data_IF_818662632028
#
_entry.id   IF_818662632028
#
_cell.length_a   1.000
_cell.length_b   1.000
_cell.length_c   1.000
_cell.angle_alpha   90.00
_cell.angle_beta   90.00
_cell.angle_gamma   90.00
#
_symmetry.space_group_name_H-M   'P 1'
#
loop_
_entity.id
_entity.type
_entity.pdbx_description
1 polymer ?
#
# COMPACT_ATOMS: atom_id res chain seq x y z
N UNK A 1 -11.90 -14.42 7.94
CA UNK A 1 -10.82 -13.41 7.72
C UNK A 1 -10.68 -13.12 9.39
N UNK A 2 -11.44 -12.30 10.00
CA UNK A 2 -11.40 -11.06 11.47
C UNK A 2 -11.33 -12.21 12.18
N UNK A 3 -12.29 -13.65 12.22
CA UNK A 3 -11.83 -14.55 13.02
C UNK A 3 -10.57 -15.24 13.66
N UNK A 4 -9.82 -15.28 12.41
CA UNK A 4 -8.65 -15.67 12.43
C UNK A 4 -7.45 -14.94 12.93
N UNK A 5 -7.52 -13.62 12.42
CA UNK A 5 -7.05 -12.79 13.38
C UNK A 5 -7.36 -12.31 14.61
N UNK A 6 -8.59 -12.70 14.82
CA UNK A 6 -9.07 -12.91 16.57
C UNK A 6 -8.24 -13.90 17.29
N UNK A 7 -8.24 -15.38 16.50
CA UNK A 7 -7.48 -16.25 17.12
C UNK A 7 -5.73 -16.16 17.66
N UNK A 8 -5.52 -15.63 16.16
CA UNK A 8 -4.26 -15.31 16.25
C UNK A 8 -3.90 -14.36 16.98
N UNK A 9 -4.32 -13.09 17.66
CA UNK A 9 -4.11 -11.45 18.26
C UNK A 9 -4.78 -12.31 20.13
N UNK A 10 -5.42 -13.42 20.11
CA UNK A 10 -5.64 -14.46 21.33
C UNK A 10 -3.89 -15.07 21.50
N UNK A 11 -3.50 -15.27 20.72
CA UNK A 11 -2.35 -16.25 20.86
C UNK A 11 -1.14 -14.95 21.31
N UNK A 12 -1.49 -13.72 20.45
CA UNK A 12 -0.75 -13.30 20.61
C UNK A 12 -0.57 -12.90 22.50
N UNK A 13 -1.78 -12.45 23.40
CA UNK A 13 -1.41 -11.65 24.09
C UNK A 13 -1.40 -12.87 25.44
N UNK A 14 -1.20 -14.09 25.11
CA UNK A 14 -1.18 -15.03 25.40
C UNK A 14 1.07 -15.34 25.42
N UNK A 15 1.39 -14.69 24.82
CA UNK A 15 2.46 -15.02 24.21
C UNK A 15 4.20 -14.33 25.21
N UNK A 16 3.53 -14.27 26.38
CA UNK A 16 4.04 -13.60 27.76
C UNK A 16 5.21 -14.37 27.94
N UNK A 17 6.55 -13.91 28.25
CA UNK A 17 7.73 -14.08 28.90
C UNK A 17 7.65 -15.44 29.83
N UNK A 18 6.49 -15.67 30.82
CA UNK A 18 6.23 -16.69 31.75
C UNK A 18 6.06 -17.68 31.33
N UNK A 19 5.33 -17.73 29.96
CA UNK A 19 4.77 -18.90 29.21
C UNK A 19 6.08 -19.65 28.62
N UNK A 20 6.01 -21.54 28.87
CA UNK A 20 6.98 -22.28 27.90
C UNK A 20 6.67 -21.81 26.81
N UNK A 21 7.10 -22.20 25.89
CA UNK A 21 7.27 -21.64 24.45
C UNK A 21 6.70 -20.70 23.76
N UNK A 22 6.94 -19.23 24.59
CA UNK A 22 6.69 -17.78 24.07
C UNK A 22 7.01 -17.20 22.48
N UNK A 23 8.10 -17.90 22.48
CA UNK A 23 8.58 -17.28 21.10
C UNK A 23 8.05 -18.21 19.60
N UNK A 24 7.74 -19.03 20.54
CA UNK A 24 6.69 -20.38 18.99
C UNK A 24 5.31 -20.10 18.90
N UNK A 25 4.94 -19.49 20.17
CA UNK A 25 3.39 -18.78 20.35
C UNK A 25 3.53 -17.36 19.44
N UNK A 26 4.44 -16.44 19.81
CA UNK A 26 4.39 -15.48 19.20
C UNK A 26 4.50 -15.71 17.05
N UNK A 27 5.18 -16.63 17.22
CA UNK A 27 5.73 -17.13 15.53
C UNK A 27 4.56 -17.43 15.33
N UNK A 28 3.57 -18.43 15.83
CA UNK A 28 2.24 -18.90 15.40
C UNK A 28 1.47 -17.72 15.38
N UNK A 29 1.34 -17.00 16.55
CA UNK A 29 0.41 -15.68 16.48
C UNK A 29 0.25 -14.96 14.87
N UNK A 30 1.71 -14.43 14.64
CA UNK A 30 2.13 -13.92 13.29
C UNK A 30 1.90 -14.55 12.59
N UNK A 31 2.00 -15.15 11.91
CA UNK A 31 1.75 -16.56 11.16
C UNK A 31 -0.07 -16.69 10.53
N UNK A 32 -0.87 -16.78 11.84
CA UNK A 32 -2.44 -16.73 11.75
C UNK A 32 -2.91 -15.52 11.71
N UNK A 33 -2.22 -14.75 12.35
CA UNK A 33 -2.74 -13.15 11.82
C UNK A 33 -2.30 -12.66 10.59
N UNK A 34 -1.11 -13.14 10.12
CA UNK A 34 -1.02 -13.00 8.68
C UNK A 34 -1.59 -13.68 7.50
N UNK A 35 -1.85 -14.68 8.03
CA UNK A 35 -3.18 -15.46 7.12
C UNK A 35 -4.25 -14.70 6.62
N UNK A 36 -4.93 -14.24 8.20
CA UNK A 36 -5.62 -13.75 8.24
C UNK A 36 -6.30 -12.33 7.68
N UNK A 37 -4.98 -11.51 7.43
CA UNK A 37 -4.84 -10.27 6.84
C UNK A 37 -4.89 -10.50 4.72
N UNK A 38 -4.52 -11.39 4.87
CA UNK A 38 -4.72 -11.91 2.99
C UNK A 38 -6.08 -11.71 2.25
N UNK A 39 -7.17 -10.78 3.22
CA UNK A 39 -9.11 -10.88 2.69
C UNK A 39 -8.01 -8.98 1.97
N UNK A 40 -7.68 -9.03 1.90
CA UNK A 40 -7.28 -7.37 1.13
C UNK A 40 -7.92 -7.39 -0.30
N UNK A 41 -7.57 -8.33 -1.04
CA UNK A 41 -6.92 -8.71 -2.39
C UNK A 41 -8.77 -8.83 -2.87
N UNK A 42 -9.23 -9.91 -1.51
CA UNK A 42 -10.79 -10.61 -1.77
C UNK A 42 -11.60 -9.22 -2.02
N UNK A 43 -11.38 -8.16 -0.96
CA UNK A 43 -12.01 -7.25 -1.18
C UNK A 43 -12.04 -6.09 -2.09
N UNK A 44 -10.66 -6.10 -2.66
CA UNK A 44 -10.29 -5.23 -4.07
C UNK A 44 -11.28 -6.05 -5.14
N UNK A 45 -11.13 -7.19 -5.52
CA UNK A 45 -12.34 -8.01 -6.48
C UNK A 45 -13.46 -7.60 -6.74
N UNK A 46 -13.97 -7.73 -5.22
CA UNK A 46 -15.34 -7.04 -4.58
C UNK A 46 -15.65 -5.74 -5.36
N UNK A 47 -15.09 -4.82 -5.08
CA UNK A 47 -15.27 -3.61 -5.14
C UNK A 47 -14.46 -3.52 -6.55
N UNK A 48 -14.23 -3.77 -7.15
CA UNK A 48 -13.94 -4.19 -8.68
C UNK A 48 -15.01 -5.18 -10.02
N UNK A 49 -15.29 -5.20 -9.16
CA UNK A 49 -16.66 -6.42 -9.91
C UNK A 49 -17.86 -5.53 -9.45
N UNK A 50 -17.76 -4.54 -8.60
CA UNK A 50 -19.38 -3.75 -8.34
C UNK A 50 -19.02 -2.71 -9.45
N UNK A 51 -18.01 -2.42 -8.90
CA UNK A 51 -17.26 -1.01 -10.33
C UNK A 51 -17.09 -0.69 -11.22
N UNK A 52 -17.57 0.40 -11.52
CA UNK A 52 -17.03 0.75 -13.69
C UNK A 52 -16.14 1.41 -13.61
N UNK A 53 -15.39 1.49 -14.62
CA UNK A 53 -13.93 1.58 -15.37
C UNK A 53 -13.54 2.87 -14.54
N UNK A 54 -14.59 3.84 -14.94
CA UNK A 54 -14.54 5.39 -14.60
C UNK A 54 -14.52 5.68 -13.55
N UNK A 55 -14.81 5.08 -12.02
CA UNK A 55 -15.43 5.29 -10.90
C UNK A 55 -14.50 4.42 -9.85
N UNK A 56 -14.13 3.44 -10.15
CA UNK A 56 -13.09 2.10 -9.91
C UNK A 56 -11.79 2.44 -8.94
N UNK A 57 -11.33 3.76 -9.42
CA UNK A 57 -10.59 4.35 -8.93
C UNK A 57 -10.81 5.44 -7.74
N UNK A 58 -11.65 5.55 -7.39
CA UNK A 58 -12.35 6.26 -6.25
C UNK A 58 -12.55 5.45 -5.23
N UNK A 59 -13.53 4.62 -5.58
CA UNK A 59 -13.70 3.46 -4.99
C UNK A 59 -12.28 2.83 -3.85
N UNK A 60 -11.56 2.53 -5.04
CA UNK A 60 -10.14 1.19 -4.64
C UNK A 60 -9.31 2.47 -4.01
N UNK A 61 -9.35 3.95 -4.24
CA UNK A 61 -8.42 4.97 -3.33
C UNK A 61 -9.23 4.72 -1.94
N UNK A 62 -10.78 4.84 -1.61
CA UNK A 62 -11.39 5.85 -0.45
C UNK A 62 -10.49 3.82 0.68
N UNK A 63 -10.93 2.57 -0.21
CA UNK A 63 -10.35 1.17 0.84
C UNK A 63 -8.83 1.56 0.99
N UNK A 64 -7.91 1.90 0.17
CA UNK A 64 -6.91 2.47 0.55
C UNK A 64 -6.38 3.30 1.71
N UNK A 65 -6.94 4.64 1.39
CA UNK A 65 -7.35 5.63 2.07
C UNK A 65 -7.30 4.70 3.58
N UNK A 66 -8.33 3.80 4.18
CA UNK A 66 -8.83 3.52 5.63
C UNK A 66 -7.72 2.08 5.69
N UNK A 67 -7.12 1.65 4.85
CA UNK A 67 -6.08 0.69 4.85
C UNK A 67 -5.07 1.65 5.32
N UNK A 68 -3.97 2.80 5.39
CA UNK A 68 -3.31 3.24 5.67
C UNK A 68 -3.85 4.46 6.75
N UNK A 69 -5.09 4.44 6.58
CA UNK A 69 -5.35 5.11 8.21
C UNK A 69 -5.33 3.86 9.32
N UNK A 70 -5.39 2.65 9.31
CA UNK A 70 -5.08 1.77 9.83
C UNK A 70 -3.29 1.27 10.14
N UNK A 71 -2.37 2.06 9.01
CA UNK A 71 -1.46 1.27 9.44
C UNK A 71 -0.67 3.45 10.41
N UNK A 72 -1.67 4.25 9.88
CA UNK A 72 -1.55 5.27 10.70
C UNK A 72 -1.38 5.70 12.12
N UNK A 73 -2.59 4.78 12.22
CA UNK A 73 -3.06 4.88 13.93
C UNK A 73 -2.56 3.73 14.97
N UNK A 74 -1.93 2.68 14.52
CA UNK A 74 -1.57 1.57 14.56
C UNK A 74 -0.11 1.83 15.77
N UNK A 75 1.30 2.84 15.30
CA UNK A 75 2.28 3.05 16.22
C UNK A 75 1.80 4.19 17.57
N UNK A 76 0.38 4.93 17.13
CA UNK A 76 -0.04 5.03 17.90
C UNK A 76 -0.73 4.79 19.58
N UNK A 77 -1.25 3.61 18.92
CA UNK A 77 -2.23 2.77 19.70
C UNK A 77 -1.34 1.80 20.91
N UNK A 78 0.04 1.45 20.32
CA UNK A 78 0.82 1.61 21.32
C UNK A 78 1.46 2.26 22.44
N UNK A 79 1.15 3.44 22.04
CA UNK A 79 1.61 4.73 23.25
C UNK A 79 0.54 5.06 24.29
N UNK A 80 -0.59 4.91 23.94
CA UNK A 80 -1.81 4.93 24.76
C UNK A 80 -1.70 3.63 25.98
N UNK A 81 -1.21 2.59 25.94
CA UNK A 81 -0.98 1.59 26.77
C UNK A 81 0.59 1.35 27.05
N UNK A 82 1.42 2.15 26.97
CA UNK A 82 3.13 1.90 26.78
C UNK A 82 3.33 2.47 28.58
N UNK A 83 2.55 2.55 29.26
CA UNK A 83 2.79 2.78 31.28
C UNK A 83 2.03 2.18 32.08
N UNK A 84 1.44 1.11 31.05
CA UNK A 84 0.96 0.31 32.21
C UNK A 84 1.24 -0.64 32.56
N UNK A 85 1.12 -1.42 33.66
CA UNK A 85 1.88 -2.87 33.83
C UNK A 85 1.09 -3.60 35.03
N UNK A 86 0.03 -4.38 34.72
CA UNK A 86 -0.80 -4.68 35.38
C UNK A 86 -1.29 -5.97 35.57
N UNK A 87 -0.86 -6.92 36.37
CA UNK A 87 -1.97 -8.09 36.57
C UNK A 87 -3.00 -8.38 36.61
N UNK A 88 -3.42 -9.34 35.55
CA UNK A 88 -5.40 -9.67 35.80
C UNK A 88 -5.55 -10.73 35.41
N UNK A 89 -5.91 -11.57 36.33
CA UNK A 89 -6.57 -13.13 35.66
C UNK A 89 -4.98 -13.96 35.28
N UNK A 90 -4.18 -14.07 36.00
CA UNK A 90 -2.88 -14.70 35.55
C UNK A 90 -2.29 -14.49 34.32
N UNK A 91 -2.48 -13.33 34.00
CA UNK A 91 -2.08 -12.58 32.67
C UNK A 91 -1.11 -11.21 32.83
N UNK A 92 -0.51 -10.98 32.30
CA UNK A 92 0.92 -9.65 32.58
C UNK A 92 0.31 -8.87 31.52
N UNK A 93 -0.46 -7.78 31.85
CA UNK A 93 -0.59 -6.68 30.97
C UNK A 93 0.55 -5.39 30.64
N UNK A 94 1.53 -5.89 29.91
CA UNK A 94 2.45 -5.04 29.83
C UNK A 94 2.73 -3.95 28.53
N UNK A 95 3.05 -3.73 28.51
CA UNK A 95 3.29 -2.33 27.14
C UNK A 95 3.43 -3.19 25.84
N UNK A 96 3.90 -4.85 26.50
CA UNK A 96 4.10 -5.19 24.89
C UNK A 96 2.43 -5.83 24.26
N UNK A 97 2.11 -6.66 25.68
CA UNK A 97 0.71 -7.32 25.28
C UNK A 97 -0.35 -6.50 25.10
N UNK A 98 -0.57 -5.22 25.31
CA UNK A 98 -1.85 -4.58 25.57
C UNK A 98 -2.28 -4.37 24.29
N UNK A 99 -0.87 -3.88 23.19
CA UNK A 99 -1.55 -3.01 21.94
C UNK A 99 -2.36 -4.63 21.51
N UNK A 100 -1.73 -5.90 21.51
CA UNK A 100 -2.51 -6.85 21.82
C UNK A 100 -4.38 -6.88 21.94
N UNK A 101 -4.30 -6.45 23.13
CA UNK A 101 -5.67 -6.83 23.16
C UNK A 101 -6.73 -5.33 22.57
N UNK A 102 -6.24 -4.15 22.01
CA UNK A 102 -6.47 -3.09 21.06
C UNK A 102 -7.04 -3.99 19.60
N UNK A 103 -5.87 -4.64 19.47
CA UNK A 103 -6.47 -5.32 18.31
C UNK A 103 -7.66 -6.93 18.33
N UNK A 104 -7.50 -7.13 19.33
CA UNK A 104 -8.78 -8.40 20.00
C UNK A 104 -10.17 -7.55 19.65
N UNK A 105 -10.01 -6.46 20.21
CA UNK A 105 -11.37 -5.35 20.65
C UNK A 105 -11.96 -5.01 19.02
N UNK A 106 -10.63 -4.31 18.37
CA UNK A 106 -11.08 -4.53 16.91
C UNK A 106 -11.29 -5.17 15.93
N UNK A 107 -10.73 -6.59 16.11
CA UNK A 107 -11.57 -7.89 15.46
C UNK A 107 -12.66 -8.05 15.86
N UNK A 108 -12.94 -8.28 16.82
CA UNK A 108 -14.78 -8.37 17.70
C UNK A 108 -15.42 -7.09 16.95
N UNK A 109 -14.98 -6.15 17.03
CA UNK A 109 -16.12 -4.69 16.23
C UNK A 109 -16.03 -5.02 14.99
N UNK A 110 -15.11 -6.10 14.41
CA UNK A 110 -15.20 -5.55 12.84
C UNK A 110 -16.18 -6.77 12.29
N UNK A 111 -15.97 -8.19 13.59
CA UNK A 111 -17.23 -9.21 13.50
C UNK A 111 -18.49 -8.94 13.57
N UNK A 112 -18.57 -7.56 14.73
CA UNK A 112 -19.96 -7.16 15.15
C UNK A 112 -20.80 -6.59 13.96
N UNK A 113 -19.92 -5.94 12.90
CA UNK A 113 -20.21 -4.90 12.48
C UNK A 113 -20.15 -5.55 11.21
N UNK A 114 -19.51 -6.90 10.56
CA UNK A 114 -19.75 -8.05 9.73
C UNK A 114 -21.44 -8.65 9.88
N UNK A 115 -21.70 -8.59 11.31
CA UNK A 115 -22.97 -9.60 11.32
C UNK A 115 -23.93 -8.36 10.82
N UNK A 116 -23.56 -7.28 11.82
CA UNK A 116 -25.02 -6.59 11.83
C UNK A 116 -25.07 -5.60 10.31
N UNK A 117 -24.17 -5.27 9.55
CA UNK A 117 -24.11 -4.22 8.74
C UNK A 117 -24.33 -5.19 7.17
N UNK A 118 -23.38 -6.57 6.80
CA UNK A 118 -23.18 -6.88 5.92
C UNK A 118 -24.74 -7.69 5.09
N UNK A 119 -24.98 -6.80 3.69
CA UNK A 119 -26.19 -7.43 2.96
C UNK A 119 -25.29 -7.99 1.77
N UNK A 120 -26.06 -9.38 1.72
CA UNK A 120 -25.18 -10.19 1.07
C UNK A 120 -25.67 -10.33 -0.73
N UNK A 121 -27.15 -9.16 -0.57
CA UNK A 121 -28.09 -8.96 -1.91
C UNK A 121 -27.36 -8.30 -2.81
N UNK A 122 -26.37 -7.36 -2.43
CA UNK A 122 -25.53 -6.77 -3.11
C UNK A 122 -24.69 -7.17 -4.14
N UNK A 123 -25.60 -7.32 -5.51
CA UNK A 123 -24.60 -7.91 -6.78
C UNK A 123 -23.80 -7.07 -7.51
N UNK A 124 -23.26 -7.60 -8.54
CA UNK A 124 -22.33 -6.91 -9.20
C UNK A 124 -23.03 -5.89 -10.06
N UNK A 125 -24.57 -6.00 -10.24
CA UNK A 125 -25.48 -4.83 -10.93
C UNK A 125 -26.34 -3.64 -10.38
N UNK A 126 -25.35 -3.79 -9.25
CA UNK A 126 -26.52 -2.54 -7.91
C UNK A 126 -25.02 -2.04 -7.98
N UNK A 127 -24.27 -1.57 -8.76
CA UNK A 127 -23.04 -0.68 -9.26
C UNK A 127 -23.55 0.90 -8.85
N UNK A 128 -23.02 2.19 -8.32
CA UNK A 128 -23.18 3.25 -8.21
C UNK A 128 -23.37 3.75 -9.84
N UNK A 129 -24.50 5.01 -9.52
CA UNK A 129 -24.67 4.84 -11.73
C UNK A 129 -23.58 6.48 -12.01
N UNK A 130 -23.00 5.69 -13.27
CA UNK A 130 -21.83 6.56 -14.05
C UNK A 130 -22.28 8.07 -13.82
N UNK A 131 -21.39 8.99 -13.74
CA UNK A 131 -21.72 10.29 -13.58
C UNK A 131 -21.66 10.50 -14.98
N UNK A 132 -23.03 11.37 -15.10
CA UNK A 132 -23.43 11.99 -16.79
C UNK A 132 -22.19 12.87 -17.33
N UNK A 133 -21.67 13.55 -16.59
CA UNK A 133 -20.60 14.10 -16.86
C UNK A 133 -19.06 13.52 -17.24
N UNK A 134 -19.38 12.19 -17.23
CA UNK A 134 -18.06 11.48 -17.75
C UNK A 134 -17.51 10.82 -19.27
N UNK A 135 -18.75 11.30 -19.89
CA UNK A 135 -19.11 10.67 -21.65
C UNK A 135 -18.33 11.51 -22.59
N UNK A 136 -17.83 12.63 -22.27
CA UNK A 136 -16.83 13.61 -23.19
C UNK A 136 -16.02 13.94 -23.23
N UNK A 137 -14.97 13.12 -22.42
CA UNK A 137 -13.35 13.63 -22.52
C UNK A 137 -12.51 12.53 -22.43
N UNK A 138 -12.55 11.66 -22.32
CA UNK A 138 -11.51 10.21 -22.46
C UNK A 138 -12.13 8.80 -22.91
N UNK A 139 -12.73 9.22 -23.77
CA UNK A 139 -12.86 7.58 -24.82
C UNK A 139 -11.29 7.39 -25.84
N UNK A 140 -10.34 7.96 -24.93
CA UNK A 140 -8.92 7.11 -25.27
C UNK A 140 -8.00 6.03 -24.46
N UNK A 141 -8.96 6.04 -23.00
CA UNK A 141 -8.80 5.12 -22.34
C UNK A 141 -9.47 3.88 -22.39
N UNK A 142 -9.40 3.49 -23.46
CA UNK A 142 -9.85 2.08 -23.70
C UNK A 142 -8.96 0.75 -23.87
N UNK A 143 -8.40 0.43 -22.82
CA UNK A 143 -7.30 -0.43 -22.87
C UNK A 143 -7.70 -1.69 -23.44
N UNK A 144 -9.13 -1.95 -23.89
CA UNK A 144 -9.60 -3.17 -24.58
C UNK A 144 -9.02 -3.40 -25.98
N UNK A 145 -7.91 -1.54 -26.76
CA UNK A 145 -7.86 -2.09 -27.85
C UNK A 145 -6.23 -1.84 -27.92
N UNK A 146 -5.50 -2.42 -26.36
CA UNK A 146 -4.28 -2.33 -26.29
C UNK A 146 -4.03 -3.81 -26.71
N UNK A 147 -2.99 -4.63 -27.04
CA UNK A 147 -2.70 -6.07 -27.37
C UNK A 147 -2.17 -7.03 -26.43
N UNK A 148 -3.00 -7.82 -26.24
CA UNK A 148 -2.68 -8.98 -24.91
C UNK A 148 -1.29 -9.02 -24.48
N UNK A 149 -0.33 -8.71 -24.82
CA UNK A 149 1.52 -8.96 -24.85
C UNK A 149 1.77 -7.77 -24.42
N UNK A 150 0.82 -6.21 -24.69
CA UNK A 150 1.44 -5.51 -23.85
C UNK A 150 0.80 -5.40 -22.36
N UNK A 151 -0.45 -5.64 -22.37
CA UNK A 151 -1.09 -5.41 -21.06
C UNK A 151 -0.35 -7.01 -20.13
N UNK A 152 0.27 -7.84 -20.71
CA UNK A 152 1.21 -8.98 -20.03
C UNK A 152 2.27 -8.74 -19.52
N UNK A 153 2.82 -7.78 -20.36
CA UNK A 153 4.35 -6.77 -20.05
C UNK A 153 3.82 -5.71 -18.75
N UNK A 154 2.81 -4.84 -19.10
CA UNK A 154 2.42 -3.95 -17.82
C UNK A 154 2.16 -4.33 -16.89
N UNK A 155 1.39 -5.89 -16.48
CA UNK A 155 1.28 -6.73 -15.67
C UNK A 155 2.09 -6.87 -14.64
N UNK A 156 3.64 -7.35 -15.62
CA UNK A 156 4.72 -7.66 -14.78
C UNK A 156 5.56 -6.53 -13.90
N UNK A 157 5.30 -5.12 -14.48
CA UNK A 157 5.92 -4.03 -14.41
C UNK A 157 5.43 -3.28 -13.18
N UNK A 158 3.98 -3.30 -13.41
CA UNK A 158 3.03 -3.28 -11.92
C UNK A 158 3.05 -3.39 -10.73
N UNK A 159 3.46 -5.42 -10.71
CA UNK A 159 3.76 -6.24 -10.08
C UNK A 159 5.43 -5.80 -9.12
N UNK A 160 6.30 -5.73 -10.00
CA UNK A 160 6.93 -4.95 -9.47
C UNK A 160 7.61 -4.03 -8.96
N UNK A 161 6.70 -2.69 -9.80
CA UNK A 161 6.22 -1.40 -9.06
C UNK A 161 5.70 -1.91 -7.45
N UNK A 162 4.57 -2.73 -6.93
CA UNK A 162 4.15 -2.52 -6.13
C UNK A 162 5.00 -3.39 -5.09
N UNK A 163 5.80 -4.49 -5.41
CA UNK A 163 6.82 -5.33 -5.21
C UNK A 163 7.88 -4.03 -4.00
N UNK A 164 7.81 -3.35 -4.70
CA UNK A 164 8.73 -2.00 -4.62
C UNK A 164 8.09 -1.10 -3.45
N UNK A 165 7.19 -0.29 -3.91
CA UNK A 165 6.53 0.31 -2.81
C UNK A 165 6.10 -0.25 -1.50
N UNK A 166 6.00 -1.67 -1.51
CA UNK A 166 5.13 -2.12 -0.46
C UNK A 166 6.51 -2.56 0.23
N UNK A 167 7.51 -3.14 -0.12
CA UNK A 167 8.93 -3.38 0.60
C UNK A 167 9.33 -2.39 0.91
N UNK A 168 9.84 -0.95 0.46
CA UNK A 168 10.01 0.44 0.99
C UNK A 168 9.13 0.94 2.04
N UNK A 169 8.02 0.61 1.80
CA UNK A 169 6.69 0.97 3.00
C UNK A 169 7.10 0.09 4.26
N UNK A 170 7.90 -0.86 3.97
CA UNK A 170 8.08 -2.16 5.15
C UNK A 170 8.83 -1.99 5.64
N UNK A 171 10.15 -1.60 5.17
CA UNK A 171 11.69 -0.91 5.53
C UNK A 171 11.50 0.01 6.70
N UNK A 172 10.82 1.10 6.34
CA UNK A 172 10.40 2.29 7.23
C UNK A 172 9.78 1.76 8.61
N UNK A 173 8.44 0.65 8.13
CA UNK A 173 7.93 0.40 9.87
C UNK A 173 9.17 -0.29 10.43
N UNK A 174 9.89 -0.72 9.96
CA UNK A 174 10.75 -1.13 10.69
C UNK A 174 12.33 -0.51 11.46
N UNK A 175 12.34 0.94 10.33
CA UNK A 175 13.46 1.06 10.64
C UNK A 175 13.17 2.86 11.53
N UNK A 176 12.00 3.22 11.49
CA UNK A 176 11.67 4.75 11.47
C UNK A 176 11.80 4.76 13.11
N UNK A 177 11.22 3.77 14.27
CA UNK A 177 11.42 3.86 15.54
C UNK A 177 12.73 4.11 15.84
N UNK A 178 13.89 3.03 15.23
CA UNK A 178 15.47 2.50 15.93
C UNK A 178 16.23 4.19 15.57
N UNK A 179 16.28 5.13 14.15
CA UNK A 179 16.52 6.43 13.46
C UNK A 179 16.08 7.32 14.78
N UNK A 180 14.57 7.57 15.10
CA UNK A 180 14.13 8.49 15.56
C UNK A 180 15.06 8.50 17.12
N UNK A 181 15.24 7.60 17.46
CA UNK A 181 16.01 7.40 18.76
C UNK A 181 17.39 7.60 18.64
N UNK A 182 17.98 7.21 17.79
CA UNK A 182 20.03 7.22 16.98
C UNK A 182 19.47 9.14 17.16
N UNK A 183 19.11 9.97 16.16
CA UNK A 183 19.03 11.12 15.95
C UNK A 183 18.31 12.25 17.12
N UNK A 184 17.68 11.72 18.18
CA UNK A 184 17.29 12.15 18.99
C UNK A 184 18.58 11.92 20.36
N UNK A 185 19.60 10.68 20.38
CA UNK A 185 20.05 10.47 21.63
C UNK A 185 19.45 9.76 22.21
N UNK A 186 18.15 9.73 22.14
CA UNK A 186 17.38 9.10 23.04
C UNK A 186 17.37 7.25 24.07
N UNK A 187 17.43 7.26 24.94
CA UNK A 187 17.62 5.67 25.40
C UNK A 187 16.53 4.95 24.96
N UNK A 188 16.41 4.01 24.18
CA UNK A 188 15.93 3.41 23.14
C UNK A 188 15.04 1.83 24.59
N UNK A 189 15.63 2.16 26.05
CA UNK A 189 14.64 1.36 27.45
C UNK A 189 14.29 2.37 27.93
N UNK A 190 14.11 3.62 27.89
CA UNK A 190 13.04 4.77 28.14
C UNK A 190 11.43 4.46 27.41
N UNK A 191 10.49 4.17 28.11
CA UNK A 191 9.07 4.13 27.47
C UNK A 191 8.86 5.68 27.12
N UNK A 192 9.60 6.76 27.63
CA UNK A 192 8.88 8.16 27.58
C UNK A 192 9.56 8.79 25.74
N UNK A 193 10.45 7.78 25.31
CA UNK A 193 11.55 7.80 24.31
C UNK A 193 10.81 7.17 23.09
N UNK A 194 9.71 6.26 23.28
CA UNK A 194 9.50 5.15 22.10
C UNK A 194 8.16 5.62 22.19
N UNK A 195 7.47 6.48 23.31
CA UNK A 195 6.02 6.93 22.71
C UNK A 195 6.53 8.10 22.01
N UNK A 196 7.26 9.01 22.34
CA UNK A 196 7.76 10.04 21.06
C UNK A 196 8.23 9.86 20.17
N UNK A 197 8.90 8.61 19.85
CA UNK A 197 9.19 8.09 18.46
C UNK A 197 7.49 7.23 17.59
N UNK A 198 6.90 6.61 18.32
CA UNK A 198 5.86 6.49 18.11
C UNK A 198 5.04 7.41 17.71
N UNK A 199 4.61 8.60 18.45
CA UNK A 199 3.87 9.87 18.22
C UNK A 199 4.06 10.92 16.74
N UNK A 200 5.85 10.51 16.72
CA UNK A 200 5.96 10.84 15.51
C UNK A 200 5.64 10.50 14.40
N UNK A 201 5.71 9.21 14.28
CA UNK A 201 5.16 8.26 13.09
C UNK A 201 3.76 8.25 13.14
N UNK A 202 2.63 8.44 14.42
CA UNK A 202 1.42 8.68 14.04
C UNK A 202 0.74 9.79 13.43
N UNK A 203 1.32 11.25 13.94
CA UNK A 203 1.82 12.44 13.16
C UNK A 203 1.93 12.72 11.33
N UNK A 204 2.80 12.04 10.94
CA UNK A 204 3.29 11.61 9.61
C UNK A 204 2.43 10.76 9.29
N UNK A 205 2.22 9.55 9.52
CA UNK A 205 0.91 8.92 9.13
C UNK A 205 0.09 9.67 8.91
N UNK A 206 -0.85 10.77 9.64
CA UNK A 206 -1.84 11.25 9.40
C UNK A 206 -1.69 12.13 8.53
N UNK A 207 -0.62 13.31 8.22
CA UNK A 207 -0.40 13.72 7.64
C UNK A 207 -0.57 12.87 5.85
N UNK A 208 -0.12 11.99 5.81
CA UNK A 208 -0.20 11.01 4.78
C UNK A 208 -1.63 10.72 4.10
N UNK A 209 -2.75 11.08 5.23
CA UNK A 209 -3.87 10.87 4.13
C UNK A 209 -4.10 12.22 3.62
N UNK A 210 -3.44 13.34 3.48
CA UNK A 210 -3.67 14.26 2.93
C UNK A 210 -3.33 14.18 1.27
N UNK A 211 -2.34 13.14 1.53
CA UNK A 211 -2.01 12.53 0.12
C UNK A 211 -2.91 11.98 -0.31
N UNK A 212 -3.69 11.28 -0.05
CA UNK A 212 -5.11 10.45 -0.45
C UNK A 212 -6.30 11.41 -0.98
N UNK A 213 -6.27 13.06 -0.11
CA UNK A 213 -7.17 13.53 -0.77
C UNK A 213 -6.70 14.55 -1.79
N UNK A 214 -5.41 14.53 -1.89
CA UNK A 214 -4.82 15.20 -3.22
C UNK A 214 -4.97 14.19 -4.60
N UNK A 215 -4.83 13.33 -4.11
CA UNK A 215 -5.19 12.64 -4.98
C UNK A 215 -6.58 12.38 -6.24
N UNK A 216 -7.52 12.46 -4.87
CA UNK A 216 -9.17 12.50 -5.38
C UNK A 216 -9.09 14.12 -5.64
N UNK A 217 -8.89 15.10 -5.41
CA UNK A 217 -8.73 16.20 -6.01
C UNK A 217 -8.38 16.54 -7.21
N UNK A 218 -7.01 16.45 -7.65
CA UNK A 218 -6.35 16.34 -8.74
C UNK A 218 -6.55 14.77 -9.60
N UNK A 219 -7.73 14.29 -9.10
CA UNK A 219 -7.63 13.19 -10.25
C UNK A 219 -8.16 13.25 -11.80
N UNK A 220 -8.63 14.63 -11.95
CA UNK A 220 -8.86 15.05 -13.36
C UNK A 220 -7.59 16.08 -14.13
N UNK A 221 -6.68 16.12 -13.74
CA UNK A 221 -5.63 17.25 -13.94
C UNK A 221 -4.16 16.07 -14.27
N UNK A 222 -3.97 15.04 -13.46
CA UNK A 222 -2.95 14.42 -13.60
C UNK A 222 -3.59 13.00 -13.64
N UNK A 223 -2.17 12.38 -14.98
CA UNK A 223 -3.01 10.72 -15.37
C UNK A 223 -2.11 9.63 -13.59
N UNK A 224 -2.40 9.08 -13.97
CA UNK A 224 -2.50 7.65 -13.41
C UNK A 224 -1.17 7.39 -13.31
N UNK A 225 -0.45 7.86 -14.26
CA UNK A 225 1.29 7.78 -14.50
C UNK A 225 1.99 8.77 -13.89
N UNK A 226 1.68 9.84 -14.29
CA UNK A 226 2.24 10.87 -13.49
C UNK A 226 2.38 10.56 -11.62
N UNK A 227 0.93 10.43 -11.68
CA UNK A 227 1.17 10.36 -10.17
C UNK A 227 2.14 8.89 -9.75
N UNK A 228 2.06 7.91 -10.04
CA UNK A 228 3.21 6.57 -9.76
C UNK A 228 4.52 7.46 -10.16
N UNK A 229 4.56 8.16 -10.93
CA UNK A 229 6.12 8.45 -11.43
C UNK A 229 6.20 9.52 -9.63
N UNK A 230 5.63 10.49 -9.65
CA UNK A 230 5.38 11.34 -8.75
C UNK A 230 5.90 10.47 -7.27
N UNK A 231 4.39 9.51 -7.18
CA UNK A 231 5.03 8.84 -5.97
C UNK A 231 6.49 8.03 -5.55
N UNK A 232 6.89 7.92 -6.39
CA UNK A 232 8.48 6.97 -6.63
C UNK A 232 9.53 8.17 -6.63
N UNK A 233 9.42 9.04 -7.11
CA UNK A 233 10.01 10.17 -6.96
C UNK A 233 10.41 10.98 -5.77
N UNK A 234 9.08 10.75 -4.88
CA UNK A 234 9.26 11.60 -3.45
C UNK A 234 9.83 10.50 -2.81
N UNK A 235 9.42 9.05 -3.19
CA UNK A 235 10.27 7.59 -2.08
C UNK A 235 11.95 7.63 -2.38
N UNK A 236 11.84 8.32 -3.64
CA UNK A 236 13.35 8.09 -3.96
C UNK A 236 14.41 9.64 -3.69
N UNK A 237 13.66 10.78 -3.07
CA UNK A 237 14.25 11.99 -2.66
C UNK A 237 14.58 11.57 -1.15
N UNK A 238 13.40 11.22 -0.25
CA UNK A 238 13.61 10.86 1.18
C UNK A 238 14.67 10.30 1.72
N UNK A 239 14.53 8.96 0.72
CA UNK A 239 15.88 7.87 0.88
C UNK A 239 16.99 8.39 0.59
N UNK A 240 17.58 9.56 -0.49
CA UNK A 240 18.78 9.66 -1.18
C UNK A 240 19.38 10.96 0.55
N UNK A 241 18.32 11.66 0.62
CA UNK A 241 18.43 12.25 2.02
C UNK A 241 19.00 11.45 3.33
N UNK A 242 18.54 10.72 3.53
CA UNK A 242 19.04 9.66 4.64
C UNK A 242 20.33 8.92 4.06
N UNK A 243 20.41 8.87 2.88
CA UNK A 243 21.77 8.49 2.92
C UNK A 243 23.07 9.58 2.70
N UNK A 244 22.68 10.69 2.11
CA UNK A 244 23.86 11.48 1.92
C UNK A 244 24.32 12.81 3.00
N UNK A 245 23.37 11.99 3.82
CA UNK A 245 23.41 13.14 5.84
C UNK A 245 23.91 12.06 6.46
N UNK A 246 25.24 11.77 6.69
CA UNK A 246 25.64 10.64 7.23
C UNK A 246 26.93 10.36 8.36
N UNK A 247 26.99 11.73 8.71
CA UNK A 247 27.48 11.76 9.58
C UNK A 247 26.80 12.25 10.97
N UNK A 248 25.93 13.32 11.30
CA UNK A 248 25.08 13.57 12.21
C UNK A 248 23.72 14.32 11.71
N UNK A 249 22.91 13.26 11.36
CA UNK A 249 21.51 13.76 10.80
C UNK A 249 20.81 14.25 12.20
N UNK A 250 20.46 15.58 11.76
CA UNK A 250 19.43 16.56 12.37
C UNK A 250 18.20 16.04 12.18
N UNK A 251 17.77 15.93 13.69
CA UNK A 251 15.66 15.59 13.48
C UNK A 251 15.38 16.18 12.54
N UNK A 252 15.65 17.77 11.90
CA UNK A 252 14.36 17.95 10.84
C UNK A 252 15.00 17.40 9.35
N UNK A 253 16.48 16.64 9.24
CA UNK A 253 16.80 16.07 8.00
C UNK A 253 16.10 14.44 7.85
N UNK A 254 15.55 13.99 9.11
CA UNK A 254 15.29 12.63 9.65
C UNK A 254 13.22 13.12 9.34
N UNK A 255 13.14 14.40 9.79
CA UNK A 255 11.93 14.45 9.54
C UNK A 255 10.98 14.85 8.25
N UNK A 256 11.81 15.47 7.28
CA UNK A 256 11.65 15.73 5.86
C UNK A 256 11.78 14.25 5.14
N UNK A 257 12.74 13.58 5.16
CA UNK A 257 12.92 12.40 5.08
C UNK A 257 11.59 11.51 5.03
N UNK A 258 11.34 11.36 6.15
CA UNK A 258 10.07 10.34 6.50
C UNK A 258 9.10 11.19 6.28
N UNK A 259 9.02 12.56 5.95
CA UNK A 259 7.81 12.96 5.54
C UNK A 259 7.41 12.53 4.29
N UNK A 260 8.52 12.72 3.19
CA UNK A 260 8.78 12.24 2.03
C UNK A 260 8.27 10.91 1.69
N UNK A 261 8.66 10.23 2.32
CA UNK A 261 8.40 9.02 1.92
C UNK A 261 6.97 8.43 2.48
N UNK A 262 7.40 8.83 3.59
CA UNK A 262 5.91 8.16 5.06
C UNK A 262 4.52 8.45 4.12
N UNK A 263 4.63 10.08 4.33
CA UNK A 263 3.25 11.12 4.16
C UNK A 263 2.98 11.21 2.75
N UNK A 264 3.98 10.98 1.90
CA UNK A 264 3.71 11.50 0.75
C UNK A 264 3.98 10.40 -0.47
N UNK A 265 5.35 9.84 -0.77
CA UNK A 265 5.44 8.80 -1.49
C UNK A 265 4.48 7.15 -1.46
N UNK A 266 4.71 6.77 0.00
CA UNK A 266 4.19 5.36 0.35
C UNK A 266 2.54 5.39 0.03
N UNK A 267 1.74 6.56 0.20
CA UNK A 267 0.09 6.46 0.10
C UNK A 267 -0.07 6.59 -1.28
N UNK A 268 0.76 7.72 -1.96
CA UNK A 268 0.40 7.74 -3.20
C UNK A 268 1.21 6.46 -4.17
N UNK A 269 2.15 5.85 -3.79
CA UNK A 269 2.41 4.78 -4.57
C UNK A 269 1.88 3.40 -4.69
N UNK A 270 1.22 3.62 -3.01
CA UNK A 270 0.57 2.28 -2.86
C UNK A 270 -1.29 1.76 -3.19
N UNK A 271 -1.58 3.86 -3.20
CA UNK A 271 -3.05 3.17 -4.06
C UNK A 271 -2.94 3.41 -5.34
N UNK A 272 -2.24 4.28 -6.02
CA UNK A 272 -2.39 4.52 -7.27
C UNK A 272 -1.80 3.16 -8.03
N UNK A 273 -0.85 2.99 -7.74
CA UNK A 273 -0.27 1.51 -8.08
C UNK A 273 -1.21 0.39 -8.52
N UNK A 274 -2.32 0.21 -7.94
CA UNK A 274 -3.10 -0.58 -7.69
C UNK A 274 -4.39 -0.44 -8.47
N UNK A 275 -4.45 0.62 -8.55
CA UNK A 275 -5.71 1.50 -9.50
C UNK A 275 -5.02 1.56 -10.69
N UNK A 276 -4.33 2.20 -11.10
CA UNK A 276 -3.61 2.13 -12.54
C UNK A 276 -3.31 0.68 -12.87
N UNK A 277 -2.92 -0.39 -12.02
CA UNK A 277 -3.37 -2.10 -12.62
C UNK A 277 -4.01 -2.15 -12.80
N UNK A 278 -5.50 -2.12 -12.22
CA UNK A 278 -6.79 -2.24 -12.13
C UNK A 278 -7.09 -1.88 -13.94
N UNK A 279 -6.92 -0.68 -14.02
CA UNK A 279 -7.54 0.36 -15.13
C UNK A 279 -6.68 -0.40 -16.30
N UNK A 280 -5.71 -1.05 -16.19
CA UNK A 280 -4.85 -1.49 -17.14
C UNK A 280 -5.57 -2.49 -17.63
N UNK A 281 -6.20 -3.82 -16.65
CA UNK A 281 -6.35 -5.16 -16.75
C UNK A 281 -7.90 -4.79 -17.35
N UNK A 282 -8.83 -3.55 -17.65
CA UNK A 282 -9.58 -3.36 -17.69
C UNK A 282 -11.17 -4.70 -17.61
N UNK A 283 -11.70 -5.15 -18.56
CA UNK A 283 -12.52 -6.58 -18.27
C UNK A 283 -12.11 -7.77 -17.90
N UNK A 284 -10.27 -7.91 -17.90
CA UNK A 284 -9.93 -9.25 -18.19
C UNK A 284 -10.28 -9.74 -16.62
N UNK A 285 -9.91 -11.17 -16.26
CA UNK A 285 -9.79 -11.66 -14.82
C UNK A 285 -9.44 -11.21 -13.41
N UNK A 286 -9.85 -10.06 -13.00
CA UNK A 286 -9.12 -9.35 -12.08
C UNK A 286 -8.98 -10.00 -10.80
N UNK A 287 -10.00 -10.78 -10.43
CA UNK A 287 -9.28 -11.38 -9.11
C UNK A 287 -7.55 -12.40 -9.22
N UNK A 288 -7.43 -12.77 -10.08
CA UNK A 288 -6.25 -13.74 -9.97
C UNK A 288 -5.10 -12.86 -10.33
N UNK A 289 -5.13 -11.74 -10.76
CA UNK A 289 -4.22 -10.64 -11.57
C UNK A 289 -3.89 -9.56 -10.36
N UNK A 290 -5.19 -9.20 -9.70
CA UNK A 290 -5.25 -8.92 -8.10
C UNK A 290 -4.62 -9.45 -7.44
N UNK A 291 -4.53 -10.80 -7.41
CA UNK A 291 -3.79 -11.62 -6.05
C UNK A 291 -2.74 -11.95 -6.28
N UNK A 292 -2.14 -11.95 -7.69
CA UNK A 292 -0.49 -11.80 -7.54
C UNK A 292 -0.08 -10.60 -7.58
N UNK A 293 -0.52 -9.41 -7.98
CA UNK A 293 -0.15 -8.02 -7.17
C UNK A 293 -0.02 -8.03 -5.61
N UNK A 294 -1.15 -8.70 -5.28
CA UNK A 294 -0.57 -8.79 -3.29
C UNK A 294 -0.19 -9.61 -3.25
N UNK A 295 0.42 -10.66 -3.90
CA UNK A 295 1.06 -11.61 -3.38
C UNK A 295 2.48 -10.86 -3.38
N UNK A 296 2.73 -10.31 -4.32
CA UNK A 296 4.61 -9.27 -4.71
C UNK A 296 4.52 -8.50 -3.51
N UNK A 297 3.37 -7.69 -3.54
CA UNK A 297 3.59 -7.21 -1.98
C UNK A 297 3.90 -7.49 -0.93
N UNK A 298 3.47 -9.23 -0.74
CA UNK A 298 3.55 -9.76 0.47
C UNK A 298 4.96 -10.70 0.80
N UNK A 299 5.29 -10.68 0.04
CA UNK A 299 6.67 -11.36 -0.39
C UNK A 299 7.70 -10.34 0.05
N UNK A 300 7.45 -9.20 -0.75
CA UNK A 300 8.78 -7.48 -0.27
C UNK A 300 8.30 -7.13 1.10
N UNK A 301 7.43 -7.59 1.93
CA UNK A 301 7.27 -7.64 3.07
C UNK A 301 7.82 -8.22 4.32
N UNK A 302 8.16 -9.83 3.52
CA UNK A 302 8.32 -10.66 3.87
C UNK A 302 10.00 -10.34 4.34
N UNK A 303 11.18 -10.07 2.78
CA UNK A 303 12.03 -9.84 2.64
C UNK A 303 12.89 -8.77 3.06
N UNK A 304 12.07 -7.47 2.54
CA UNK A 304 12.87 -6.43 2.56
C UNK A 304 13.17 -6.16 4.14
N UNK A 305 12.30 -5.66 5.03
CA UNK A 305 12.40 -5.56 6.44
C UNK A 305 13.31 -6.38 7.39
N UNK A 306 13.29 -7.16 6.76
CA UNK A 306 14.63 -8.24 6.99
C UNK A 306 16.03 -7.72 7.23
N UNK A 307 16.50 -6.95 6.01
CA UNK A 307 17.93 -6.25 5.52
C UNK A 307 18.35 -5.87 6.58
N UNK A 308 17.69 -4.80 7.20
CA UNK A 308 18.27 -3.76 8.31
C UNK A 308 18.70 -4.54 9.81
N UNK A 309 18.49 -5.87 9.94
CA UNK A 309 18.44 -7.04 10.75
C UNK A 309 20.07 -7.28 10.61
N UNK A 310 20.60 -7.90 8.86
CA UNK A 310 21.36 -8.33 8.17
C UNK A 310 22.76 -7.51 7.54
N UNK A 311 22.58 -6.07 7.38
CA UNK A 311 23.06 -5.49 6.58
C UNK A 311 23.01 -4.04 7.61
N UNK A 312 23.36 -3.05 7.06
CA UNK A 312 23.93 -1.76 8.21
C UNK A 312 22.49 -1.17 7.48
N UNK A 313 21.93 -0.83 8.24
CA UNK A 313 20.66 0.34 8.16
C UNK A 313 20.86 1.22 6.97
N UNK A 314 21.96 2.13 6.69
CA UNK A 314 22.61 3.28 5.86
C UNK A 314 22.24 2.64 4.31
N UNK A 315 22.87 0.76 4.15
CA UNK A 315 22.77 -0.01 3.31
C UNK A 315 21.61 0.25 2.67
N UNK A 316 20.69 -0.40 3.53
CA UNK A 316 19.58 -0.73 2.61
C UNK A 316 18.61 0.45 2.27
N UNK A 317 19.14 1.60 2.38
CA UNK A 317 18.31 2.90 1.83
C UNK A 317 18.82 2.88 0.49
N UNK A 318 20.30 2.36 0.38
CA UNK A 318 20.97 2.34 -1.23
C UNK A 318 20.21 1.61 -2.35
N UNK A 319 19.72 0.26 -1.19
CA UNK A 319 18.79 -1.06 -1.77
C UNK A 319 17.13 -0.03 -2.33
N UNK A 320 16.82 0.16 -1.35
CA UNK A 320 15.47 1.90 -1.46
C UNK A 320 15.36 2.09 -2.94
N UNK A 321 16.84 3.21 -2.48
CA UNK A 321 17.01 4.17 -3.72
C UNK A 321 17.48 3.25 -5.13
N UNK A 322 17.82 2.11 -5.42
CA UNK A 322 18.15 1.31 -6.29
C UNK A 322 16.60 0.61 -7.11
N UNK A 323 15.74 -0.18 -6.24
CA UNK A 323 14.42 0.09 -6.38
C UNK A 323 13.56 1.27 -6.60
N UNK A 324 13.52 2.32 -6.06
CA UNK A 324 12.58 3.26 -6.65
C UNK A 324 13.16 4.07 -8.10
N UNK A 325 14.47 3.76 -8.63
CA UNK A 325 15.31 3.81 -9.73
C UNK A 325 15.10 3.54 -10.59
N UNK A 326 14.62 2.25 -10.33
CA UNK A 326 14.22 1.13 -11.31
C UNK A 326 13.07 1.22 -11.94
N UNK A 327 11.71 1.15 -10.55
CA UNK A 327 10.62 1.19 -10.78
C UNK A 327 10.41 2.85 -12.10
N UNK A 328 10.99 4.09 -11.47
CA UNK A 328 11.06 4.94 -12.84
C UNK A 328 10.77 4.64 -14.06
N UNK A 329 12.36 4.06 -14.29
CA UNK A 329 12.92 3.66 -15.22
C UNK A 329 11.69 2.57 -15.74
N UNK A 330 11.12 1.71 -15.50
CA UNK A 330 10.22 0.81 -15.72
C UNK A 330 8.93 1.53 -16.19
N UNK A 331 8.57 2.18 -15.30
CA UNK A 331 7.39 2.83 -15.80
C UNK A 331 7.69 3.79 -16.91
N UNK A 332 8.62 4.71 -17.15
CA UNK A 332 8.91 5.11 -18.04
C UNK A 332 8.82 4.43 -19.47
N UNK A 333 9.84 3.27 -19.36
CA UNK A 333 9.97 2.46 -20.23
C UNK A 333 8.53 2.18 -21.33
N UNK A 334 7.45 1.46 -20.23
CA UNK A 334 6.26 0.88 -20.44
C UNK A 334 5.42 2.37 -20.97
N UNK A 335 5.56 3.29 -20.67
CA UNK A 335 4.90 4.11 -21.07
C UNK A 335 5.01 4.33 -22.18
N UNK A 336 6.73 4.66 -22.80
CA UNK A 336 6.74 4.68 -23.91
C UNK A 336 6.04 3.53 -24.92
N UNK A 337 6.73 2.24 -24.50
CA UNK A 337 5.78 1.25 -25.14
C UNK A 337 4.70 1.19 -25.45
N UNK A 338 3.49 1.75 -24.69
CA UNK A 338 2.31 1.85 -24.85
C UNK A 338 2.14 3.15 -25.71
N UNK A 339 2.67 4.51 -25.84
CA UNK A 339 2.65 4.91 -26.69
C UNK A 339 2.86 5.10 -28.16
N UNK A 340 4.09 4.18 -28.39
CA UNK A 340 4.46 3.45 -30.02
C UNK A 340 3.20 2.53 -29.99
N UNK A 341 3.17 1.71 -29.13
CA UNK A 341 2.32 0.70 -29.87
C UNK A 341 1.06 1.48 -30.50
N UNK A 342 0.32 1.93 -29.45
CA UNK A 342 -0.56 2.64 -29.60
C UNK A 342 -1.08 3.73 -31.46
N UNK A 343 0.57 4.66 -31.37
CA UNK A 343 0.87 5.07 -32.71
C UNK A 343 0.59 4.00 -33.79
N UNK A 344 1.00 3.49 -33.81
CA UNK A 344 1.20 1.76 -34.98
C UNK A 344 -0.25 1.54 -35.15
N UNK A 345 -0.63 1.53 -33.87
CA UNK A 345 -2.83 0.76 -34.42
C UNK A 345 -3.19 1.90 -35.14
N UNK A 346 -3.12 3.05 -34.42
CA UNK A 346 -3.69 3.91 -35.51
C UNK A 346 -3.35 4.48 -37.28
N UNK A 347 -2.32 3.77 -37.66
CA UNK A 347 -1.56 4.58 -38.45
C UNK A 347 -2.13 3.17 -39.16
N UNK A 348 -2.25 2.04 -38.71
CA UNK A 348 -2.53 1.05 -39.19
C UNK A 348 -4.22 1.00 -39.62
N UNK A 349 -4.73 1.19 -39.09
CA UNK A 349 -5.71 1.70 -38.90
C UNK A 349 -6.26 3.10 -40.15
N UNK A 350 -5.78 3.85 -40.16
CA UNK A 350 -5.75 4.93 -41.05
C UNK A 350 -5.52 4.17 -42.82
N UNK A 351 -3.94 3.69 -42.69
CA UNK A 351 -4.13 2.46 -43.38
C UNK A 351 -5.09 1.46 -44.54
N UNK A 352 -5.67 1.03 -43.43
CA UNK A 352 -6.95 -0.05 -43.80
C UNK A 352 -7.49 0.76 -44.44
N UNK A 353 -8.42 1.91 -43.64
CA UNK A 353 -9.44 2.45 -44.00
C UNK A 353 -9.17 3.24 -45.52
N UNK A 354 -8.03 3.69 -45.52
CA UNK A 354 -7.53 4.57 -46.79
C UNK A 354 -7.80 3.35 -48.59
N UNK A 355 -7.40 2.17 -47.81
CA UNK A 355 -7.28 1.03 -48.80
C UNK A 355 -8.85 0.39 -49.13
N UNK A 356 -10.19 0.77 -48.29
CA UNK A 356 -11.49 0.20 -48.46
C UNK A 356 -11.54 1.32 -50.36
N UNK A 357 -12.04 -0.04 -51.06
CA UNK A 357 -12.97 1.05 -52.50
C UNK A 357 -13.77 2.11 -51.58
N UNK A 358 -14.25 3.11 -52.18
CA UNK A 358 -15.18 3.97 -52.55
C UNK A 358 -16.39 2.46 -52.92
N UNK A 359 -17.36 2.47 -52.04
CA UNK A 359 -18.33 1.76 -52.94
C UNK A 359 -19.14 3.32 -53.41
N UNK A 360 -19.00 3.83 -54.43
CA UNK A 360 -19.79 4.56 -54.69
C UNK A 360 -21.61 4.75 -54.58
N UNK A 361 -21.95 5.11 -54.12
CA UNK A 361 -23.30 5.03 -54.27
C UNK A 361 -23.82 5.37 -55.29
N UNK A 362 -24.01 4.65 -56.27
CA UNK A 362 -25.04 4.69 -57.66
C UNK A 362 -26.10 4.00 -57.90
#
# INVERSE_FOLDING_TARGET
SSAICLIGNLIYVFADQQITYSLQALAASRFIVGFGAGNRSVCRANVASITTINQRLTYLTMQATVVFFGYALTPGLGSLVANTDTVMLGIHFNKFTLPGLILIIFNVLTILGMLALYDGSIRTRDGPPDSKNATTKHTLSNFTAVPERIVNIGAMVFVLLNFSARGILSVFETVSIPLFLQVTGSDPDSASAVVKASNFQLYLGLLGLLSYASIEYFRYNLSDVNWVELGFLTLLAGNVILVVVRAEMSFWELAIAEFLVWSVGCPITTAVVVAAFSKLLGGRPQGTLMGFLGSAGSVSRIILPLLPGIIPTFTVFWIDIFLCTLSILLLWWYSRLVHKTKRKMFNDTELAVSLLPEFDSS
#
